data_IF_462277178534
#
_entry.id   IF_462277178534
#
_cell.length_a   1.000
_cell.length_b   1.000
_cell.length_c   1.000
_cell.angle_alpha   90.00
_cell.angle_beta   90.00
_cell.angle_gamma   90.00
#
_symmetry.space_group_name_H-M   'P 1'
#
loop_
_entity.id
_entity.type
_entity.pdbx_description
1 polymer ?
#
# COMPACT_ATOMS: atom_id res chain seq x y z
N UNK A 1 20.23 8.82 -8.28
CA UNK A 1 18.53 8.73 -9.15
C UNK A 1 18.52 7.35 -9.21
N UNK A 2 17.91 6.45 -8.83
CA UNK A 2 17.30 5.06 -9.36
C UNK A 2 16.73 4.93 -10.34
N UNK A 3 17.25 5.52 -11.56
CA UNK A 3 16.56 4.38 -13.01
C UNK A 3 15.43 5.66 -13.20
N UNK A 4 14.19 5.42 -13.83
CA UNK A 4 13.34 5.84 -15.04
C UNK A 4 12.10 5.51 -13.91
N UNK A 5 10.68 6.93 -13.67
CA UNK A 5 10.00 6.36 -13.66
C UNK A 5 9.09 4.85 -13.55
N UNK A 6 8.28 4.19 -13.03
CA UNK A 6 7.68 3.09 -13.48
C UNK A 6 6.38 4.05 -14.09
N UNK A 7 5.76 3.68 -15.34
CA UNK A 7 4.88 4.38 -15.88
C UNK A 7 3.32 4.06 -14.95
N UNK A 8 2.71 4.71 -15.32
CA UNK A 8 1.28 4.65 -14.35
C UNK A 8 0.66 3.73 -14.39
N UNK A 9 0.64 2.85 -15.52
CA UNK A 9 -0.04 1.43 -15.84
C UNK A 9 0.69 0.69 -15.38
N UNK A 10 1.79 0.52 -15.14
CA UNK A 10 2.65 -0.79 -14.14
C UNK A 10 2.49 -0.28 -13.11
N UNK A 11 2.65 0.92 -12.45
CA UNK A 11 2.21 1.19 -11.13
C UNK A 11 0.59 0.30 -10.75
N UNK A 12 0.09 0.80 -11.75
CA UNK A 12 -1.59 0.43 -11.75
C UNK A 12 -1.32 -1.37 -11.67
N UNK A 13 -1.00 -2.08 -12.29
CA UNK A 13 -0.34 -3.21 -12.42
C UNK A 13 -0.19 -3.59 -11.19
N UNK A 14 0.93 -3.35 -10.27
CA UNK A 14 1.41 -4.08 -8.83
C UNK A 14 0.36 -3.63 -7.90
N UNK A 15 -0.87 -3.06 -8.00
CA UNK A 15 -1.41 -2.53 -7.03
C UNK A 15 -2.97 -3.08 -7.34
N UNK A 16 -3.51 -3.31 -8.77
CA UNK A 16 -4.68 -3.56 -8.15
C UNK A 16 -5.68 -4.59 -7.84
N UNK A 17 -6.55 -4.53 -7.08
CA UNK A 17 -7.25 -5.97 -6.57
C UNK A 17 -5.87 -6.61 -5.70
N UNK A 18 -5.19 -6.05 -5.19
CA UNK A 18 -3.88 -6.20 -4.50
C UNK A 18 -3.96 -6.14 -2.95
N UNK A 19 -3.97 -7.19 -2.01
CA UNK A 19 -3.73 -6.66 -0.41
C UNK A 19 -1.95 -6.83 -0.22
N UNK A 20 -1.73 -5.43 0.38
CA UNK A 20 -0.57 -5.54 0.72
C UNK A 20 -0.74 -5.49 2.21
N UNK A 21 0.24 -6.99 2.14
CA UNK A 21 0.76 -7.38 4.10
C UNK A 21 1.85 -6.72 4.72
N UNK A 22 1.34 -6.26 5.94
CA UNK A 22 2.36 -5.21 6.44
C UNK A 22 3.01 -6.43 8.07
N UNK A 23 2.95 -7.99 7.63
CA UNK A 23 3.16 -9.06 8.27
C UNK A 23 2.06 -9.06 9.37
N UNK A 24 2.26 -9.41 10.53
CA UNK A 24 1.06 -9.82 11.39
C UNK A 24 0.17 -8.69 11.77
N UNK A 25 0.49 -7.19 11.32
CA UNK A 25 -0.11 -6.36 12.44
C UNK A 25 -0.71 -5.32 11.30
N UNK A 26 -0.70 -5.18 10.33
CA UNK A 26 -1.74 -4.98 9.15
C UNK A 26 -1.95 -5.69 7.86
N UNK A 27 -2.67 -5.06 6.69
CA UNK A 27 -2.71 -4.73 5.23
C UNK A 27 -3.52 -3.77 4.90
N UNK A 28 -3.54 -3.84 3.74
CA UNK A 28 -3.80 -2.34 2.69
C UNK A 28 -4.90 -3.12 1.40
N UNK A 29 -6.08 -3.11 1.10
CA UNK A 29 -6.23 -3.81 -0.10
C UNK A 29 -6.54 -2.24 -1.07
N UNK A 30 -6.43 -2.49 -2.11
CA UNK A 30 -6.41 -1.78 -3.56
C UNK A 30 -7.79 -2.08 -4.28
N UNK A 31 -8.61 -1.87 -4.30
CA UNK A 31 -9.80 -2.18 -5.12
C UNK A 31 -9.76 -1.14 -6.48
N UNK A 32 -9.95 -1.80 -7.22
CA UNK A 32 -10.16 -1.21 -8.14
C UNK A 32 -11.36 -0.40 -8.66
N UNK A 33 -12.98 -1.26 -7.90
CA UNK A 33 -14.08 -0.75 -7.90
C UNK A 33 -13.84 0.62 -6.91
N UNK A 34 -14.49 1.98 -7.88
CA UNK A 34 -14.43 3.45 -7.22
C UNK A 34 -13.05 3.82 -6.22
N UNK A 35 -11.82 3.04 -6.82
CA UNK A 35 -10.52 3.46 -6.49
C UNK A 35 -10.32 3.10 -4.70
N UNK A 36 -11.14 2.34 -4.09
CA UNK A 36 -11.33 2.35 -3.00
C UNK A 36 -10.12 1.46 -1.98
N UNK A 37 -9.61 2.06 -1.16
CA UNK A 37 -8.71 2.15 0.09
C UNK A 37 -8.98 1.53 1.00
N UNK A 38 -8.57 0.25 1.41
CA UNK A 38 -9.14 -0.05 2.98
C UNK A 38 -8.30 -0.72 3.50
N UNK A 39 -7.67 -0.81 4.70
CA UNK A 39 -6.97 -0.82 5.61
C UNK A 39 -7.58 -1.51 6.84
N UNK A 40 -6.76 -2.46 7.95
CA UNK A 40 -6.44 -2.61 9.13
C UNK A 40 -4.98 -2.50 9.66
N UNK A 41 -5.15 -2.12 10.60
CA UNK A 41 -3.57 -2.11 11.55
C UNK A 41 -3.57 -1.97 13.17
N UNK A 42 -3.03 -2.99 13.76
CA UNK A 42 -2.67 -3.33 15.19
C UNK A 42 -1.44 -2.75 15.25
N UNK A 43 -0.73 -2.06 14.86
CA UNK A 43 0.67 -1.35 15.04
C UNK A 43 -0.19 -0.21 16.44
N UNK A 44 1.23 -0.48 17.60
CA UNK A 44 1.04 0.08 18.56
C UNK A 44 0.04 -0.63 19.58
N UNK A 45 -0.41 -1.56 19.47
CA UNK A 45 -1.15 -2.58 20.30
C UNK A 45 -2.77 -2.57 20.00
N UNK A 46 -3.18 -1.29 19.52
CA UNK A 46 -4.67 -0.81 18.99
C UNK A 46 -4.85 -1.12 18.31
N UNK A 47 -6.30 -1.88 17.67
CA UNK A 47 -6.73 -2.10 16.42
C UNK A 47 -7.21 -0.87 15.79
N UNK A 48 -6.82 -0.62 14.77
CA UNK A 48 -7.60 0.45 13.53
C UNK A 48 -7.81 0.22 12.32
N UNK A 49 -8.86 0.60 11.79
CA UNK A 49 -9.23 0.67 10.36
C UNK A 49 -8.98 2.03 9.41
N UNK A 50 -8.63 1.65 8.51
CA UNK A 50 -8.68 2.76 7.71
C UNK A 50 -9.54 3.26 6.37
N UNK A 51 -10.41 3.40 6.09
CA UNK A 51 -11.22 3.67 4.63
C UNK A 51 -10.90 4.98 4.37
N UNK A 52 -10.64 5.20 2.55
CA UNK A 52 -10.45 5.80 1.96
C UNK A 52 -10.12 5.81 0.30
N UNK A 53 -9.63 6.30 -0.45
CA UNK A 53 -9.29 6.01 -1.68
C UNK A 53 -7.85 6.02 -1.81
N UNK A 54 -6.95 5.06 -3.12
CA UNK A 54 -5.99 4.96 -3.95
C UNK A 54 -5.59 5.97 -5.43
N UNK A 55 -4.62 6.44 -5.61
CA UNK A 55 -5.24 7.04 -6.91
C UNK A 55 -3.19 6.77 -7.30
N UNK A 56 -3.10 7.36 -8.69
CA UNK A 56 -1.72 7.33 -9.50
C UNK A 56 -1.67 8.87 -10.17
N UNK A 57 -0.98 9.45 -9.30
CA UNK A 57 -1.16 11.28 -10.01
C UNK A 57 0.17 11.13 -10.95
N UNK A 58 0.74 10.27 -11.56
CA UNK A 58 2.01 10.62 -12.24
C UNK A 58 3.30 10.45 -11.77
N UNK A 59 4.31 10.22 -12.41
CA UNK A 59 5.75 10.15 -12.20
C UNK A 59 6.05 8.76 -11.49
N UNK A 60 5.39 7.71 -11.50
CA UNK A 60 5.60 6.64 -10.78
C UNK A 60 5.11 6.35 -9.64
N UNK A 61 4.35 7.36 -9.05
CA UNK A 61 3.64 7.46 -7.67
C UNK A 61 2.30 6.44 -7.13
N UNK A 62 2.01 5.76 -6.91
CA UNK A 62 1.30 5.53 -5.91
C UNK A 62 1.33 6.76 -4.68
N UNK A 63 -0.52 6.99 -4.36
CA UNK A 63 -0.84 7.28 -3.16
C UNK A 63 -2.09 7.10 -2.96
N UNK A 64 -2.44 7.22 -2.10
CA UNK A 64 -3.57 6.53 -0.79
C UNK A 64 -4.57 8.05 -0.15
N UNK A 65 -5.41 8.15 0.13
CA UNK A 65 -5.72 8.96 1.70
C UNK A 65 -6.57 7.96 1.90
N UNK A 66 -6.68 8.38 3.39
CA UNK A 66 -7.52 7.50 4.23
C UNK A 66 -8.27 8.11 5.62
N UNK A 67 -9.19 7.65 5.85
CA UNK A 67 -9.78 7.99 7.60
C UNK A 67 -9.33 7.12 8.42
N UNK A 68 -8.81 6.97 9.13
CA UNK A 68 -8.25 5.85 10.14
C UNK A 68 -9.28 6.07 11.39
N UNK A 69 -9.51 5.25 12.03
CA UNK A 69 -10.58 4.68 12.86
C UNK A 69 -9.55 3.91 14.31
N UNK A 70 -9.84 4.39 15.28
CA UNK A 70 -9.10 3.74 16.21
C UNK A 70 -9.75 4.17 17.72
N UNK A 71 -9.34 3.30 18.83
CA UNK A 71 -9.32 3.62 20.20
C UNK A 71 -8.96 5.39 20.44
N UNK A 72 -8.15 5.78 19.77
CA UNK A 72 -7.58 7.25 19.53
C UNK A 72 -8.38 8.11 18.53
N UNK A 73 -9.57 7.72 17.89
CA UNK A 73 -10.27 8.52 17.48
C UNK A 73 -10.31 8.59 16.09
N UNK A 74 -10.64 9.40 15.21
CA UNK A 74 -10.65 9.71 13.73
C UNK A 74 -8.93 10.36 13.32
N UNK A 75 -8.19 10.39 12.28
CA UNK A 75 -7.51 10.96 11.95
C UNK A 75 -7.22 10.57 10.37
N UNK A 76 -7.16 12.04 9.64
CA UNK A 76 -7.04 11.66 7.95
C UNK A 76 -5.14 11.64 7.99
N UNK A 77 -4.98 10.71 6.99
CA UNK A 77 -3.25 11.11 6.02
C UNK A 77 -3.52 10.71 4.87
N UNK A 78 -2.71 11.07 4.02
CA UNK A 78 -2.48 10.90 2.78
C UNK A 78 -0.75 10.19 2.83
N UNK A 79 -0.63 9.26 2.34
CA UNK A 79 0.41 8.42 1.96
C UNK A 79 0.77 8.38 0.44
N UNK A 80 2.11 8.94 0.08
CA UNK A 80 2.55 8.29 -1.58
C UNK A 80 3.69 7.64 -1.46
N UNK A 81 4.07 6.70 -2.29
CA UNK A 81 5.29 5.99 -2.55
C UNK A 81 5.31 6.45 -3.83
N UNK A 82 7.07 6.37 -4.40
CA UNK A 82 7.42 6.54 -5.92
C UNK A 82 7.87 5.44 -6.05
N UNK A 83 7.95 4.44 -7.05
CA UNK A 83 8.40 3.99 -8.25
C UNK A 83 9.44 3.78 -9.49
N UNK A 84 10.58 3.73 -9.38
CA UNK A 84 11.85 3.16 -10.38
C UNK A 84 11.80 2.40 -10.54
N UNK A 85 12.34 2.38 -12.29
CA UNK A 85 12.77 1.01 -12.54
C UNK A 85 14.25 1.30 -13.09
N UNK A 86 14.63 -0.06 -12.90
CA UNK A 86 16.63 0.01 -13.53
C UNK A 86 16.49 -1.46 -14.24
N UNK A 87 16.70 -1.62 -15.61
CA UNK A 87 16.01 -3.41 -15.66
C UNK A 87 15.14 -3.72 -15.12
N UNK A 88 14.86 -4.83 -14.55
CA UNK A 88 13.76 -5.65 -14.36
C UNK A 88 14.16 -5.49 -12.40
N UNK A 89 14.54 -4.37 -11.95
CA UNK A 89 14.81 -4.28 -10.58
C UNK A 89 13.36 -3.01 -10.66
N UNK A 90 13.09 -2.81 -9.86
CA UNK A 90 11.64 -2.46 -9.36
C UNK A 90 12.43 -1.25 -7.69
N UNK A 91 12.82 -0.11 -7.62
CA UNK A 91 12.81 0.73 -6.44
C UNK A 91 11.63 1.53 -6.03
N UNK A 92 11.13 1.45 -4.60
CA UNK A 92 10.48 2.00 -3.87
C UNK A 92 11.29 2.78 -2.94
N UNK A 93 10.02 4.50 -2.64
CA UNK A 93 10.55 5.00 -1.72
C UNK A 93 9.19 5.41 -1.16
N UNK A 94 9.14 5.97 0.39
CA UNK A 94 8.20 6.95 0.59
C UNK A 94 8.27 8.56 0.47
N UNK A 95 7.86 8.91 -0.21
CA UNK A 95 7.40 10.40 -0.83
C UNK A 95 7.11 11.64 0.87
N UNK A 96 7.81 12.17 0.80
CA UNK A 96 8.70 13.45 -0.31
C UNK A 96 10.12 12.34 0.30
N UNK A 97 10.72 12.51 1.65
CA UNK A 97 11.57 11.82 2.24
C UNK A 97 12.31 10.45 2.50
N UNK A 98 11.91 9.29 1.98
CA UNK A 98 11.75 8.46 2.06
C UNK A 98 13.16 7.77 1.25
N UNK A 99 14.00 6.84 1.95
CA UNK A 99 15.11 6.27 1.56
C UNK A 99 14.79 5.45 0.46
N UNK A 100 15.17 5.00 -0.53
CA UNK A 100 14.79 4.16 -1.60
C UNK A 100 15.37 3.13 -1.44
N UNK A 101 14.66 1.91 -1.92
CA UNK A 101 15.03 0.64 -1.50
C UNK A 101 14.68 -0.15 -2.33
N UNK A 102 14.73 -1.67 -2.70
CA UNK A 102 14.54 -2.79 -3.65
C UNK A 102 13.22 -3.30 -3.29
N UNK A 103 12.32 -2.59 -3.89
CA UNK A 103 10.42 -3.50 -3.77
C UNK A 103 11.11 -4.75 -4.99
N UNK A 104 11.31 -4.78 -6.31
CA UNK A 104 11.55 -6.09 -6.39
C UNK A 104 12.94 -6.11 -7.04
N UNK A 105 13.55 -7.00 -7.03
CA UNK A 105 14.80 -7.56 -7.86
C UNK A 105 14.96 -7.81 -8.56
N UNK A 106 15.82 -7.94 -9.41
CA UNK A 106 16.11 -8.41 -10.97
C UNK A 106 15.62 -10.00 -11.46
N UNK A 107 16.28 -10.32 -10.11
CA UNK A 107 15.95 -11.74 -10.03
C UNK A 107 14.53 -12.35 -8.80
N UNK A 108 14.31 -13.60 -9.15
CA UNK A 108 13.07 -13.73 -8.14
C UNK A 108 13.52 -14.28 -6.35
N UNK A 109 13.22 -12.94 -5.97
CA UNK A 109 13.35 -12.95 -4.41
C UNK A 109 12.33 -13.29 -3.43
N UNK A 110 12.35 -14.03 -2.53
CA UNK A 110 11.51 -13.96 -1.96
C UNK A 110 11.40 -13.26 -0.57
N UNK A 111 12.07 -12.72 -0.46
CA UNK A 111 12.60 -11.81 0.62
C UNK A 111 12.22 -10.31 0.14
N UNK A 112 11.66 -10.01 -1.36
CA UNK A 112 11.09 -8.91 -2.26
C UNK A 112 9.63 -8.26 -1.58
N UNK A 113 9.80 -7.26 -0.86
CA UNK A 113 8.41 -6.54 -0.73
C UNK A 113 6.95 -6.64 -1.62
N UNK A 114 7.17 -6.61 -2.80
CA UNK A 114 7.06 -6.90 -3.72
C UNK A 114 5.94 -8.41 -3.52
N UNK A 115 6.31 -9.24 -2.30
CA UNK A 115 6.14 -10.98 -2.90
C UNK A 115 5.24 -10.75 -1.83
N UNK A 116 4.73 -9.49 -0.60
CA UNK A 116 4.06 -8.99 0.07
C UNK A 116 2.61 -8.27 -0.09
N UNK A 117 2.50 -8.29 -1.91
CA UNK A 117 1.63 -7.91 -2.38
C UNK A 117 1.06 -9.31 -3.11
N UNK A 118 -0.77 -9.41 -2.65
CA UNK A 118 -1.53 -10.30 -2.82
C UNK A 118 -2.37 -10.61 -3.81
N UNK A 119 -3.03 -10.75 -4.80
CA UNK A 119 -3.61 -10.59 -5.42
C UNK A 119 -5.14 -11.42 -4.62
N UNK A 120 -6.31 -9.86 -4.68
CA UNK A 120 -7.28 -10.71 -4.01
C UNK A 120 -7.65 -9.70 -2.36
N UNK A 121 -8.73 -9.57 -1.65
CA UNK A 121 -8.95 -9.45 -0.43
C UNK A 121 -8.90 -9.63 0.78
N UNK A 122 -7.81 -9.76 1.26
CA UNK A 122 -7.48 -10.15 2.70
C UNK A 122 -7.44 -9.12 3.84
N UNK A 123 -8.36 -8.13 3.67
CA UNK A 123 -8.48 -7.04 4.57
C UNK A 123 -9.87 -6.83 5.30
N UNK A 124 -10.60 -6.53 4.24
CA UNK A 124 -12.23 -6.37 4.33
C UNK A 124 -12.96 -7.58 5.78
N UNK A 125 -12.36 -8.24 5.56
CA UNK A 125 -13.07 -9.55 6.89
C UNK A 125 -12.32 -8.95 7.90
N UNK A 126 -11.16 -8.46 8.30
CA UNK A 126 -10.79 -7.86 9.16
C UNK A 126 -10.99 -6.78 10.07
N UNK A 127 -10.83 -6.15 8.93
CA UNK A 127 -11.77 -4.45 8.89
C UNK A 127 -13.09 -4.50 9.42
N UNK A 128 -13.91 -4.90 9.14
CA UNK A 128 -14.92 -5.22 9.22
C UNK A 128 -15.70 -5.81 10.87
N UNK A 129 -14.69 -6.70 11.29
CA UNK A 129 -14.43 -7.27 12.96
C UNK A 129 -14.21 -6.03 13.46
N UNK A 130 -13.23 -5.23 13.25
CA UNK A 130 -12.80 -3.64 13.97
C UNK A 130 -13.63 -2.73 14.03
N UNK A 131 -14.51 -2.74 12.75
CA UNK A 131 -15.19 -1.73 13.11
C UNK A 131 -16.45 -1.99 13.68
N UNK A 132 -16.86 -3.21 13.92
CA UNK A 132 -17.99 -4.10 14.86
C UNK A 132 -17.43 -3.46 16.54
N UNK A 133 -16.09 -3.59 16.87
CA UNK A 133 -15.75 -3.10 17.87
C UNK A 133 -15.40 -1.82 18.44
N UNK A 134 -15.26 -0.71 17.37
CA UNK A 134 -15.34 0.57 17.43
C UNK A 134 -17.09 1.30 18.03
#
# INVERSE_FOLDING_TARGET
QKGTAVPDEGVYQIYQNHSWMWGDHGAAYFAVRQRQFNAWSTEKGQPGYGDGIWFIPGGGKLCYRAQWHGAWGVKGSMTCFEHRQTGKAIYKRKSPDGEWYVFRSAHRNRSDEFVKLKYGDYVTRKQNRIKARL
#
